data_IF_938071239732
#
_entry.id   IF_938071239732
#
_cell.length_a   1.000
_cell.length_b   1.000
_cell.length_c   1.000
_cell.angle_alpha   90.00
_cell.angle_beta   90.00
_cell.angle_gamma   90.00
#
_symmetry.space_group_name_H-M   'P 1'
#
loop_
_entity.id
_entity.type
_entity.pdbx_description
1 polymer ?
#
# COMPACT_ATOMS: atom_id res chain seq x y z
N UNK A 1 35.61 56.88 -30.64
CA UNK A 1 35.57 57.20 -29.14
C UNK A 1 35.61 55.94 -28.48
N UNK A 2 36.91 55.56 -28.03
CA UNK A 2 37.13 55.10 -26.67
C UNK A 2 35.96 55.30 -25.19
N UNK A 3 35.53 54.28 -25.23
CA UNK A 3 35.74 54.06 -23.49
C UNK A 3 35.73 52.63 -23.06
N UNK A 4 36.54 51.67 -22.68
CA UNK A 4 36.32 50.46 -22.12
C UNK A 4 37.27 50.84 -20.67
N UNK A 5 36.08 50.33 -19.70
CA UNK A 5 36.16 50.00 -18.56
C UNK A 5 36.56 48.65 -17.93
N UNK A 6 37.62 48.94 -17.54
CA UNK A 6 38.84 47.98 -16.88
C UNK A 6 38.13 47.19 -15.74
N UNK A 7 38.09 46.24 -14.97
CA UNK A 7 38.92 45.17 -14.45
C UNK A 7 38.85 45.60 -12.84
N UNK A 8 38.57 45.20 -11.93
CA UNK A 8 38.96 45.06 -10.47
C UNK A 8 38.23 44.10 -9.59
N UNK A 9 38.65 42.77 -9.12
CA UNK A 9 39.56 42.13 -8.35
C UNK A 9 39.28 42.20 -6.58
N UNK A 10 39.54 41.27 -5.78
CA UNK A 10 39.11 41.49 -4.74
C UNK A 10 38.42 40.92 -3.67
N UNK A 11 37.74 39.78 -3.79
CA UNK A 11 38.44 38.87 -2.48
C UNK A 11 38.10 38.70 -1.21
N UNK A 12 37.46 38.24 -0.48
CA UNK A 12 37.99 37.72 0.94
C UNK A 12 36.55 36.80 1.61
N UNK A 13 36.40 36.12 1.27
CA UNK A 13 36.95 34.85 2.52
C UNK A 13 35.79 34.93 3.97
N UNK A 14 35.08 34.41 3.66
CA UNK A 14 34.71 34.06 5.34
C UNK A 14 33.89 32.40 5.45
N UNK A 15 34.44 31.36 5.59
CA UNK A 15 34.14 30.10 6.11
C UNK A 15 33.48 30.16 7.29
N UNK A 16 31.98 29.68 7.52
CA UNK A 16 30.78 29.23 8.45
C UNK A 16 30.62 27.71 8.07
N UNK A 17 31.45 27.29 8.84
CA UNK A 17 30.91 25.71 9.13
C UNK A 17 29.43 25.99 10.33
N UNK A 18 28.41 25.31 10.24
CA UNK A 18 27.32 25.19 11.20
C UNK A 18 26.77 23.90 10.84
N UNK A 19 27.49 23.04 12.06
CA UNK A 19 26.94 21.87 12.80
C UNK A 19 25.77 21.99 13.20
N UNK A 20 24.69 21.40 12.84
CA UNK A 20 23.10 21.58 13.11
C UNK A 20 23.62 20.15 13.93
N UNK A 21 23.78 19.91 15.04
CA UNK A 21 23.43 19.18 16.53
C UNK A 21 22.35 18.23 16.52
N UNK A 22 22.13 16.77 15.74
CA UNK A 22 21.46 16.25 16.08
C UNK A 22 20.63 16.12 17.74
N UNK A 23 19.10 16.50 17.99
CA UNK A 23 18.86 16.63 18.99
C UNK A 23 17.94 14.72 19.13
N UNK A 24 18.47 13.97 20.19
CA UNK A 24 17.88 12.88 20.23
C UNK A 24 16.59 13.52 21.27
N UNK A 25 15.30 13.01 21.22
CA UNK A 25 14.28 13.12 22.00
C UNK A 25 14.17 11.70 22.47
N UNK A 26 13.95 11.37 23.29
CA UNK A 26 13.84 9.99 23.99
C UNK A 26 12.65 10.61 24.79
N UNK A 27 11.39 10.48 24.69
CA UNK A 27 10.16 10.20 25.35
C UNK A 27 9.98 9.07 26.33
N UNK A 28 10.56 9.21 27.54
CA UNK A 28 10.20 8.25 28.98
C UNK A 28 8.80 8.29 29.19
N UNK A 29 8.67 6.76 28.65
CA UNK A 29 6.87 6.52 29.55
C UNK A 29 7.82 5.13 30.38
N UNK A 30 8.08 5.31 31.82
CA UNK A 30 7.81 4.64 32.97
C UNK A 30 6.47 4.00 33.32
N UNK A 31 6.44 2.24 32.96
CA UNK A 31 5.57 1.77 34.54
C UNK A 31 5.80 0.69 34.23
N UNK A 32 6.49 0.80 35.51
CA UNK A 32 6.82 -0.13 36.75
C UNK A 32 5.69 -1.49 36.80
N UNK A 33 6.19 -2.68 36.65
CA UNK A 33 5.29 -3.69 37.34
C UNK A 33 6.43 -4.90 37.21
N UNK A 34 6.63 -5.23 37.93
CA UNK A 34 7.55 -6.33 38.79
C UNK A 34 6.87 -7.51 38.71
N UNK A 35 6.75 -8.78 38.14
CA UNK A 35 7.35 -10.46 38.73
C UNK A 35 8.05 -11.37 37.90
N UNK A 36 8.98 -11.70 38.75
CA UNK A 36 9.92 -12.82 38.16
C UNK A 36 9.03 -13.84 38.67
N UNK A 37 9.49 -14.69 37.65
CA UNK A 37 9.78 -16.12 38.25
C UNK A 37 11.04 -16.74 37.37
N UNK A 38 12.29 -16.84 37.97
CA UNK A 38 13.23 -17.97 37.24
C UNK A 38 13.27 -18.88 37.47
N UNK A 39 13.88 -20.08 36.71
CA UNK A 39 14.57 -21.29 36.56
C UNK A 39 13.89 -22.27 36.29
N UNK A 40 14.69 -23.32 35.34
CA UNK A 40 15.79 -23.32 34.93
C UNK A 40 15.92 -24.81 34.31
N UNK A 41 17.04 -24.68 33.10
CA UNK A 41 17.65 -25.48 32.79
C UNK A 41 17.15 -27.13 32.74
N UNK A 42 17.11 -27.33 31.12
CA UNK A 42 17.96 -28.84 31.08
C UNK A 42 17.75 -29.10 28.96
N UNK A 43 18.20 -28.86 28.14
CA UNK A 43 18.97 -29.75 27.65
C UNK A 43 17.99 -31.44 27.32
N UNK A 44 17.20 -31.29 25.89
CA UNK A 44 18.28 -32.53 25.23
C UNK A 44 17.99 -32.42 23.66
N UNK A 45 18.77 -32.96 23.35
CA UNK A 45 18.84 -33.19 21.41
C UNK A 45 17.77 -34.58 21.12
N UNK A 46 17.19 -33.72 20.16
CA UNK A 46 16.96 -34.53 18.66
C UNK A 46 16.17 -34.05 17.46
N UNK A 47 17.22 -34.20 16.43
CA UNK A 47 16.73 -34.82 14.82
C UNK A 47 15.47 -35.72 15.07
N UNK A 48 14.37 -35.18 14.41
CA UNK A 48 13.33 -36.22 13.74
C UNK A 48 12.50 -35.76 12.95
N UNK A 49 11.88 -36.02 11.64
CA UNK A 49 10.89 -35.96 11.13
C UNK A 49 9.47 -36.49 11.57
N UNK A 50 8.61 -35.40 11.52
CA UNK A 50 7.15 -35.37 11.92
C UNK A 50 6.52 -34.76 11.00
N UNK A 51 6.07 -36.28 9.55
CA UNK A 51 5.03 -36.40 9.14
C UNK A 51 4.33 -37.26 10.45
N UNK A 52 2.76 -36.32 10.70
CA UNK A 52 2.04 -36.82 11.09
C UNK A 52 0.77 -36.17 10.68
N UNK A 53 0.20 -37.11 9.92
CA UNK A 53 -1.41 -37.13 9.18
C UNK A 53 -1.78 -37.22 10.81
N UNK A 54 -3.20 -36.18 11.26
CA UNK A 54 -4.14 -36.01 11.86
C UNK A 54 -5.21 -35.36 11.63
N UNK A 55 -6.56 -36.03 11.85
CA UNK A 55 -7.45 -35.78 10.89
C UNK A 55 -8.74 -35.38 11.50
N UNK A 56 -9.39 -34.59 10.90
CA UNK A 56 -10.85 -33.79 11.03
C UNK A 56 -11.53 -33.20 12.33
N UNK A 57 -11.26 -32.57 12.33
CA UNK A 57 -12.59 -31.10 13.04
C UNK A 57 -13.35 -30.19 11.88
N UNK A 58 -14.45 -30.54 11.34
CA UNK A 58 -15.25 -29.98 10.54
C UNK A 58 -16.09 -28.89 11.38
N UNK A 59 -14.82 -28.03 10.95
CA UNK A 59 -15.83 -26.14 11.39
C UNK A 59 -15.29 -25.56 10.36
N UNK A 60 -16.34 -25.19 9.33
CA UNK A 60 -15.98 -24.25 8.84
C UNK A 60 -15.49 -22.53 9.28
N UNK A 61 -14.86 -22.03 9.20
CA UNK A 61 -14.66 -20.90 9.81
C UNK A 61 -13.12 -20.27 8.85
N UNK A 62 -13.52 -19.26 7.78
CA UNK A 62 -12.43 -19.47 6.63
C UNK A 62 -11.06 -18.75 7.09
N UNK A 63 -10.36 -19.37 8.18
CA UNK A 63 -8.58 -18.54 8.15
C UNK A 63 -8.19 -19.22 7.49
N UNK A 64 -6.59 -18.49 7.50
CA UNK A 64 -5.70 -18.90 6.86
C UNK A 64 -4.85 -19.38 7.12
N UNK A 65 -4.02 -21.02 6.64
CA UNK A 65 -3.47 -21.93 7.65
C UNK A 65 -1.97 -21.63 6.88
N UNK A 66 -1.26 -20.79 7.78
CA UNK A 66 -0.35 -20.56 7.89
C UNK A 66 0.79 -20.48 9.10
N UNK A 67 1.66 -21.53 9.62
CA UNK A 67 1.95 -21.93 11.34
C UNK A 67 3.08 -20.62 11.58
N UNK A 68 4.16 -19.90 9.97
CA UNK A 68 4.74 -19.11 10.72
C UNK A 68 5.32 -17.89 9.75
N UNK A 69 5.32 -16.64 9.89
CA UNK A 69 5.68 -15.95 8.59
C UNK A 69 7.61 -16.23 8.90
N UNK A 70 8.07 -16.13 7.14
CA UNK A 70 9.70 -16.23 7.37
C UNK A 70 10.05 -14.62 7.75
N UNK A 71 10.84 -14.51 8.45
CA UNK A 71 11.74 -13.45 8.41
C UNK A 71 12.20 -12.59 7.29
N UNK A 72 12.84 -13.42 6.32
CA UNK A 72 13.54 -13.15 5.10
C UNK A 72 13.30 -14.31 3.62
N UNK A 73 12.75 -13.49 2.74
CA UNK A 73 12.92 -14.80 1.33
C UNK A 73 11.17 -14.78 1.12
N UNK A 74 11.15 -15.51 0.12
CA UNK A 74 10.04 -15.82 -0.68
C UNK A 74 8.51 -15.93 0.73
N UNK A 75 8.00 -15.37 0.54
CA UNK A 75 6.41 -15.58 1.22
C UNK A 75 5.06 -16.20 0.11
N UNK A 76 4.49 -17.26 0.63
CA UNK A 76 3.45 -17.57 0.19
C UNK A 76 2.22 -18.24 1.43
N UNK A 77 1.45 -17.36 0.97
CA UNK A 77 -0.01 -17.68 2.08
C UNK A 77 -1.05 -18.98 1.35
N UNK A 78 -1.26 -19.90 2.04
CA UNK A 78 -2.19 -20.43 0.91
C UNK A 78 -3.90 -20.25 1.83
N UNK A 79 -4.84 -20.40 1.17
CA UNK A 79 -6.32 -20.65 1.73
C UNK A 79 -6.28 -22.25 2.20
N UNK A 80 -7.21 -22.40 2.96
CA UNK A 80 -7.63 -24.06 3.70
C UNK A 80 -7.70 -24.88 2.37
N UNK A 81 -8.31 -24.79 0.92
CA UNK A 81 -8.73 -25.90 0.21
C UNK A 81 -6.66 -26.13 -0.38
N UNK A 82 -5.67 -25.57 0.22
CA UNK A 82 -4.67 -25.51 -0.70
C UNK A 82 -4.25 -24.34 -1.81
N UNK A 83 -5.13 -23.79 -2.33
CA UNK A 83 -5.12 -22.65 -3.45
C UNK A 83 -4.03 -21.52 -2.79
N UNK A 84 -3.11 -20.85 -3.62
CA UNK A 84 -2.67 -19.75 -3.37
C UNK A 84 -3.42 -18.57 -2.46
N UNK A 85 -2.99 -17.79 -1.63
CA UNK A 85 -3.78 -16.43 -1.44
C UNK A 85 -2.94 -15.08 -1.23
N UNK A 86 -2.17 -15.13 -0.87
CA UNK A 86 -0.77 -14.13 -1.07
C UNK A 86 0.40 -14.96 -1.48
N UNK A 87 1.34 -13.93 -2.09
CA UNK A 87 2.93 -14.10 -2.66
C UNK A 87 3.37 -13.07 -2.61
N UNK A 88 4.61 -12.74 -2.14
CA UNK A 88 5.07 -11.93 -2.44
C UNK A 88 6.75 -12.51 -1.32
N UNK A 89 7.58 -11.42 -1.43
CA UNK A 89 8.74 -11.18 -0.42
C UNK A 89 8.90 -10.62 1.27
N UNK A 90 9.67 -11.03 2.30
CA UNK A 90 9.98 -10.52 3.11
C UNK A 90 10.84 -10.12 3.67
N UNK A 91 11.27 -9.07 4.62
CA UNK A 91 12.53 -8.59 4.58
C UNK A 91 12.14 -7.97 5.47
N UNK A 92 13.07 -8.35 6.82
CA UNK A 92 12.94 -8.34 8.44
C UNK A 92 11.76 -8.28 9.32
N UNK A 93 10.64 -9.47 8.71
CA UNK A 93 9.58 -9.96 9.01
C UNK A 93 8.21 -8.59 8.57
N UNK A 94 8.70 -8.09 7.41
CA UNK A 94 8.03 -7.11 6.98
C UNK A 94 7.89 -7.00 5.33
N UNK A 95 6.30 -7.31 4.76
CA UNK A 95 6.26 -6.67 3.37
C UNK A 95 7.35 -5.93 2.90
N UNK A 96 8.10 -6.67 1.82
CA UNK A 96 8.86 -5.35 0.64
C UNK A 96 9.04 -6.31 -0.44
N UNK A 97 8.75 -5.14 -1.32
CA UNK A 97 8.81 -5.18 -3.05
C UNK A 97 7.06 -5.61 -3.54
N UNK A 98 7.33 -6.50 -4.27
CA UNK A 98 5.74 -7.24 -5.18
C UNK A 98 5.40 -8.23 -4.68
N UNK A 99 4.03 -7.60 -4.26
CA UNK A 99 3.01 -8.75 -3.91
C UNK A 99 1.71 -8.96 -4.89
N UNK A 100 1.36 -9.89 -4.26
CA UNK A 100 0.11 -10.19 -5.37
C UNK A 100 -0.98 -11.21 -4.36
N UNK A 101 -2.14 -11.17 -4.49
CA UNK A 101 -3.22 -11.50 -3.41
C UNK A 101 -4.14 -12.03 -4.64
N UNK A 102 -4.50 -13.29 -4.54
CA UNK A 102 -5.69 -13.78 -4.84
C UNK A 102 -6.91 -14.25 -4.54
N UNK A 103 -7.94 -14.39 -5.58
CA UNK A 103 -9.39 -14.96 -4.52
C UNK A 103 -9.77 -16.33 -4.47
N UNK A 104 -10.54 -16.69 -3.76
CA UNK A 104 -10.78 -18.06 -3.64
C UNK A 104 -10.82 -18.99 -4.90
N UNK A 105 -11.02 -18.69 -5.43
CA UNK A 105 -10.82 -18.58 -6.91
C UNK A 105 -9.57 -19.14 -7.95
N UNK A 106 -8.93 -18.61 -7.24
CA UNK A 106 -7.56 -18.24 -8.09
C UNK A 106 -7.25 -17.25 -8.86
N UNK A 107 -8.08 -16.45 -8.89
CA UNK A 107 -7.70 -15.29 -10.02
C UNK A 107 -7.31 -13.97 -8.81
N UNK A 108 -6.22 -13.51 -9.85
CA UNK A 108 -5.68 -12.17 -8.72
C UNK A 108 -6.65 -11.61 -8.63
N UNK A 109 -6.37 -10.97 -7.26
CA UNK A 109 -7.41 -10.12 -6.29
C UNK A 109 -6.38 -8.77 -6.56
N UNK A 110 -5.21 -8.20 -6.06
CA UNK A 110 -4.69 -6.95 -6.26
C UNK A 110 -3.50 -7.43 -6.40
N UNK A 111 -2.23 -6.75 -6.48
CA UNK A 111 -0.71 -6.48 -6.95
C UNK A 111 -0.44 -5.08 -6.81
N UNK A 112 0.79 -5.13 -5.90
CA UNK A 112 1.55 -3.91 -6.31
C UNK A 112 2.94 -3.95 -5.17
N UNK A 113 3.39 -2.88 -5.06
CA UNK A 113 4.34 -2.82 -4.36
C UNK A 113 4.35 -2.71 -2.58
N UNK A 114 5.70 -2.95 -1.90
CA UNK A 114 5.16 -2.93 -0.15
C UNK A 114 6.78 -2.45 -0.03
N UNK A 115 6.88 -1.20 1.26
CA UNK A 115 8.13 -0.97 1.66
C UNK A 115 7.56 -0.63 3.04
N UNK A 116 8.51 -1.74 3.88
CA UNK A 116 8.26 -2.17 4.95
C UNK A 116 6.78 -1.98 5.42
N UNK A 117 6.15 -2.97 4.96
CA UNK A 117 4.49 -3.16 5.45
C UNK A 117 3.79 -2.48 4.65
N UNK A 118 4.27 -1.13 4.20
CA UNK A 118 3.78 -0.02 3.79
C UNK A 118 3.29 0.22 2.04
N UNK A 119 2.12 0.21 1.76
CA UNK A 119 1.82 -0.13 0.10
C UNK A 119 2.43 1.57 -0.37
N UNK A 120 3.39 0.85 -1.75
CA UNK A 120 3.91 2.21 -2.27
C UNK A 120 4.05 2.14 -4.08
N UNK A 121 3.69 2.95 -4.68
CA UNK A 121 3.74 3.00 -6.15
C UNK A 121 2.67 2.88 -6.68
N UNK A 122 2.43 2.15 -8.26
CA UNK A 122 1.19 1.72 -8.64
C UNK A 122 0.78 0.33 -7.93
N UNK A 123 -0.41 0.16 -7.95
CA UNK A 123 -1.32 -0.73 -7.57
C UNK A 123 -2.32 -1.21 -8.40
N UNK A 124 -2.99 -2.41 -8.59
CA UNK A 124 -4.53 -2.73 -9.06
C UNK A 124 -5.13 -3.46 -8.61
N UNK A 125 -6.12 -3.39 -8.67
CA UNK A 125 -7.48 -4.73 -7.86
C UNK A 125 -8.17 -4.77 -9.16
N UNK A 126 -8.88 -5.92 -8.60
CA UNK A 126 -9.61 -6.93 -10.22
C UNK A 126 -10.63 -7.87 -8.96
N UNK A 127 -11.76 -7.68 -9.89
CA UNK A 127 -13.00 -8.08 -9.67
C UNK A 127 -12.65 -10.12 -9.26
N UNK A 128 -13.09 -10.77 -8.99
CA UNK A 128 -13.54 -12.34 -8.50
C UNK A 128 -13.37 -13.09 -10.07
N UNK A 129 -14.10 -12.32 -11.18
CA UNK A 129 -14.00 -12.48 -12.13
C UNK A 129 -12.62 -12.24 -13.53
N UNK A 130 -11.91 -11.57 -13.11
CA UNK A 130 -10.54 -11.36 -13.48
C UNK A 130 -10.78 -9.98 -13.83
N UNK A 131 -12.00 -9.24 -14.07
CA UNK A 131 -12.00 -7.79 -14.87
C UNK A 131 -11.16 -6.73 -13.61
N UNK A 132 -10.35 -5.75 -14.20
CA UNK A 132 -10.03 -4.76 -13.57
C UNK A 132 -10.77 -3.94 -12.78
N UNK A 133 -10.90 -3.45 -11.28
CA UNK A 133 -12.02 -3.28 -10.55
C UNK A 133 -11.33 -1.90 -10.34
N UNK A 134 -10.20 -1.41 -9.81
CA UNK A 134 -9.51 -0.45 -9.55
C UNK A 134 -8.06 -0.30 -9.79
N UNK A 135 -7.24 1.00 -10.29
CA UNK A 135 -5.91 1.07 -10.13
C UNK A 135 -5.20 2.60 -9.84
N UNK A 136 -4.34 2.58 -9.32
CA UNK A 136 -3.95 3.90 -9.15
C UNK A 136 -2.78 3.80 -7.88
N UNK A 137 -2.18 4.78 -7.33
CA UNK A 137 -0.84 4.66 -6.63
C UNK A 137 -0.85 4.98 -5.16
N UNK A 138 -0.39 4.18 -4.41
CA UNK A 138 -0.13 4.72 -3.04
C UNK A 138 1.35 5.41 -2.31
N UNK A 139 1.53 6.33 -1.55
CA UNK A 139 2.43 6.78 -0.86
C UNK A 139 1.74 6.59 0.47
N UNK A 140 3.31 5.15 1.37
CA UNK A 140 3.14 5.04 2.28
C UNK A 140 1.82 4.94 3.56
N UNK A 141 1.48 3.38 2.51
CA UNK A 141 -0.27 3.47 2.50
C UNK A 141 -1.45 3.72 2.54
N UNK A 142 -1.18 5.70 1.78
CA UNK A 142 -2.70 6.35 1.33
C UNK A 142 -2.47 6.90 -0.03
N UNK A 143 -3.74 6.46 -0.83
CA UNK A 143 -4.26 6.52 -1.94
C UNK A 143 -3.34 8.34 -2.18
N UNK A 144 -2.75 8.37 -3.39
CA UNK A 144 -2.11 9.26 -4.25
C UNK A 144 -2.60 9.19 -5.56
N UNK A 145 -2.29 10.74 -6.51
CA UNK A 145 -2.70 10.77 -7.56
C UNK A 145 -3.96 10.53 -8.31
N UNK A 146 -3.67 10.00 -9.49
CA UNK A 146 -4.86 9.60 -10.44
C UNK A 146 -5.25 8.19 -10.20
N UNK A 147 -6.62 8.26 -9.72
CA UNK A 147 -7.33 7.00 -9.00
C UNK A 147 -8.12 6.76 -10.33
N UNK A 148 -8.22 5.66 -11.16
CA UNK A 148 -9.87 4.91 -11.65
C UNK A 148 -10.28 3.87 -11.20
N UNK A 149 -11.70 4.00 -11.33
CA UNK A 149 -12.42 2.76 -10.93
C UNK A 149 -13.19 1.88 -12.30
N UNK A 150 -13.20 0.70 -12.36
CA UNK A 150 -14.05 0.29 -13.23
C UNK A 150 -15.37 -0.23 -12.79
N UNK A 151 -16.62 -0.59 -13.72
CA UNK A 151 -17.49 -1.27 -14.00
C UNK A 151 -16.83 -2.20 -14.50
N UNK A 152 -18.23 -3.66 -13.96
CA UNK A 152 -17.79 -4.98 -14.36
C UNK A 152 -17.58 -5.28 -15.30
N UNK A 153 -17.52 -4.65 -16.87
CA UNK A 153 -17.90 -4.39 -18.07
C UNK A 153 -16.47 -4.30 -18.41
N UNK A 154 -15.72 -3.48 -17.66
CA UNK A 154 -14.29 -2.94 -17.94
C UNK A 154 -13.95 -1.44 -18.32
N UNK A 155 -15.63 -0.72 -18.32
CA UNK A 155 -15.62 0.79 -19.02
C UNK A 155 -14.89 1.11 -17.49
N UNK A 156 -14.70 2.43 -17.53
CA UNK A 156 -14.41 3.71 -16.68
C UNK A 156 -15.62 3.74 -15.79
N UNK A 157 -15.83 3.39 -14.34
CA UNK A 157 -16.84 4.07 -13.70
C UNK A 157 -16.73 5.11 -12.88
N UNK A 158 -15.56 5.34 -12.55
CA UNK A 158 -15.33 6.95 -11.66
C UNK A 158 -13.71 6.70 -11.92
N UNK A 159 -13.47 8.28 -12.05
CA UNK A 159 -12.21 8.77 -11.77
C UNK A 159 -11.60 9.72 -11.28
N UNK A 160 -10.54 10.05 -10.49
CA UNK A 160 -10.04 11.62 -10.08
C UNK A 160 -9.01 11.07 -9.31
N UNK A 161 -8.20 12.50 -8.74
CA UNK A 161 -7.48 12.32 -8.07
C UNK A 161 -7.50 11.85 -6.18
N UNK A 162 -6.58 11.47 -5.91
CA UNK A 162 -6.16 11.31 -4.41
C UNK A 162 -5.07 12.42 -3.90
N UNK A 163 -5.16 12.78 -2.80
CA UNK A 163 -4.00 13.72 -2.07
C UNK A 163 -4.50 12.96 -0.27
N UNK A 164 -3.06 11.98 -0.25
CA UNK A 164 -3.06 11.42 1.06
C UNK A 164 -4.58 11.18 1.34
N UNK A 165 -5.30 10.14 0.89
CA UNK A 165 -6.24 9.38 1.15
C UNK A 165 -7.71 9.85 1.11
N UNK A 166 -7.49 11.23 0.43
CA UNK A 166 -8.88 12.28 0.05
C UNK A 166 -9.27 12.99 -1.13
N UNK A 167 -9.89 12.29 -1.26
CA UNK A 167 -10.61 12.85 -2.77
C UNK A 167 -10.19 14.60 -3.14
N UNK A 168 -9.81 14.79 -4.28
CA UNK A 168 -9.41 16.03 -4.89
C UNK A 168 -9.28 16.32 -5.94
N UNK A 169 -10.05 17.80 -6.08
CA UNK A 169 -10.24 18.26 -7.34
C UNK A 169 -11.34 17.58 -8.06
N UNK A 170 -11.27 17.42 -9.83
CA UNK A 170 -12.33 16.99 -10.23
C UNK A 170 -12.85 15.52 -9.82
N UNK A 171 -13.79 14.92 -9.93
CA UNK A 171 -14.32 13.71 -10.03
C UNK A 171 -15.03 13.48 -10.98
N UNK A 172 -14.75 12.34 -12.02
CA UNK A 172 -16.13 12.25 -13.58
C UNK A 172 -16.56 10.99 -13.10
N UNK A 173 -17.94 10.40 -13.21
CA UNK A 173 -18.24 9.10 -12.89
C UNK A 173 -19.05 9.16 -14.33
N UNK A 174 -19.03 8.15 -14.81
CA UNK A 174 -19.85 7.45 -15.81
C UNK A 174 -20.59 5.79 -15.78
N UNK A 175 -21.90 6.15 -16.86
CA UNK A 175 -22.57 5.27 -16.87
C UNK A 175 -22.05 3.20 -17.36
N UNK A 176 -22.74 2.21 -17.20
CA UNK A 176 -22.04 1.17 -17.98
C UNK A 176 -21.76 1.04 -19.36
N UNK A 177 -22.73 2.25 -20.11
CA UNK A 177 -21.94 2.44 -21.12
C UNK A 177 -20.64 3.35 -21.18
N UNK A 178 -20.16 4.14 -20.87
CA UNK A 178 -19.27 4.89 -20.60
C UNK A 178 -19.50 6.41 -20.55
N UNK A 179 -21.22 6.66 -20.65
CA UNK A 179 -21.53 8.10 -20.90
C UNK A 179 -21.32 9.02 -19.33
N UNK A 180 -20.76 9.97 -19.70
CA UNK A 180 -20.82 10.87 -18.75
C UNK A 180 -21.56 10.68 -17.47
N UNK A 181 -22.15 11.03 -16.42
CA UNK A 181 -23.51 10.83 -15.51
C UNK A 181 -23.27 12.41 -14.87
N UNK A 182 -21.53 12.69 -13.82
CA UNK A 182 -21.48 13.80 -13.25
C UNK A 182 -20.38 13.61 -12.27
N UNK A 183 -19.69 14.99 -12.22
CA UNK A 183 -18.64 15.34 -11.99
C UNK A 183 -18.45 16.12 -10.92
N UNK A 184 -18.03 15.47 -9.56
CA UNK A 184 -18.17 16.04 -8.33
C UNK A 184 -16.18 17.04 -8.11
N UNK A 185 -16.49 18.04 -7.53
CA UNK A 185 -15.56 18.57 -7.10
C UNK A 185 -14.90 18.41 -5.41
N UNK A 186 -13.76 17.71 -5.15
CA UNK A 186 -13.67 17.69 -3.57
C UNK A 186 -12.67 18.58 -3.33
N UNK A 187 -12.76 18.90 -2.20
CA UNK A 187 -11.38 19.72 -1.60
C UNK A 187 -11.18 18.78 0.11
N UNK A 188 -9.76 18.48 -0.28
CA UNK A 188 -9.56 17.68 0.85
C UNK A 188 -10.92 16.51 1.92
N UNK A 189 -11.07 16.34 0.28
CA UNK A 189 -12.43 14.87 0.73
C UNK A 189 -13.33 15.45 0.69
N UNK A 190 -13.70 16.75 0.75
CA UNK A 190 -15.29 16.97 0.72
C UNK A 190 -16.00 17.83 -0.44
N UNK A 191 -16.96 17.19 -0.58
CA UNK A 191 -17.32 17.95 -2.01
C UNK A 191 -17.66 18.91 -1.89
N UNK A 192 -16.99 19.94 -2.75
CA UNK A 192 -17.60 21.79 -2.96
C UNK A 192 -18.59 21.87 -4.27
N UNK A 193 -18.41 21.33 -5.11
CA UNK A 193 -19.58 21.61 -6.15
C UNK A 193 -19.72 20.11 -6.63
N UNK A 194 -20.93 20.31 -7.32
CA UNK A 194 -21.67 19.11 -7.98
C UNK A 194 -21.79 19.44 -9.68
N UNK A 195 -21.64 19.18 -11.04
CA UNK A 195 -22.10 19.30 -12.44
C UNK A 195 -22.55 18.06 -12.96
N UNK A 196 -23.77 18.36 -13.41
CA UNK A 196 -24.09 17.49 -13.86
C UNK A 196 -24.09 17.57 -15.38
N UNK A 197 -23.75 16.74 -16.58
CA UNK A 197 -23.33 16.63 -18.15
C UNK A 197 -24.99 17.34 -18.31
N UNK A 198 -24.87 18.04 -19.83
CA UNK A 198 -25.97 18.79 -19.89
C UNK A 198 -26.60 17.49 -20.72
N UNK A 199 -28.00 17.74 -20.90
CA UNK A 199 -29.00 17.11 -21.31
C UNK A 199 -29.06 17.00 -22.47
N UNK A 200 -29.08 15.36 -22.54
CA UNK A 200 -28.62 14.65 -24.28
C UNK A 200 -29.70 15.45 -24.97
N UNK A 201 -29.88 16.51 -26.25
CA UNK A 201 -31.03 16.64 -26.89
C UNK A 201 -31.19 15.63 -27.65
N UNK A 202 -32.40 14.64 -27.66
CA UNK A 202 -32.92 13.16 -28.06
C UNK A 202 -33.08 14.16 -29.84
N UNK A 203 -32.73 12.88 -30.33
CA UNK A 203 -32.59 12.63 -31.99
C UNK A 203 -34.06 12.22 -31.90
#
# INVERSE_FOLDING_TARGET
MNKFYTVSICILSLSFLLLVSCKNSAHQHDSTAAKAHANATANDNNNSKSTTQQSVDNSNTAGPVMENRPVNGSYTLTFKDGKTRETGNMVNNQKNGFFSYYHPNGKLQSKGNFINDLREGQWEFYYANGNMEAKGSYTHDKRTGHWQYFHLNGKVRSEGNFSNDKMDGAWQSYDEWGNATNSLTYENGRVINETNPPPTRGQ
#
